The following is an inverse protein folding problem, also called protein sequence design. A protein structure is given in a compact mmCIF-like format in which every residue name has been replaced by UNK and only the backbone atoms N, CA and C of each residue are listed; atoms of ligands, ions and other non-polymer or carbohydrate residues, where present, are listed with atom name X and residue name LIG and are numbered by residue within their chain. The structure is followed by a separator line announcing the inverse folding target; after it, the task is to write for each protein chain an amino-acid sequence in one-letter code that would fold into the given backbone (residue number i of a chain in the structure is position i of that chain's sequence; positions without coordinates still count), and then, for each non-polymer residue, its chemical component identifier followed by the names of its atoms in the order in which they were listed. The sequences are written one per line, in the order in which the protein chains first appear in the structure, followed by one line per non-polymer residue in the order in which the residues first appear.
data_IF_453970115807
#
_entry.id   IF_453970115807
#
_cell.length_a   1.000
_cell.length_b   1.000
_cell.length_c   1.000
_cell.angle_alpha   90.00
_cell.angle_beta   90.00
_cell.angle_gamma   90.00
#
_symmetry.space_group_name_H-M   'P 1'
#
loop_
_entity.id
_entity.type
_entity.pdbx_description
1 polymer ?
#
# COMPACT_ATOMS: atom_id res chain seq x y z
N UNK A 1 18.53 18.48 7.86
CA UNK A 1 18.26 18.08 8.58
C UNK A 1 17.99 18.50 10.19
N UNK A 2 18.24 20.15 10.45
CA UNK A 2 17.96 20.49 11.60
C UNK A 2 16.16 20.73 11.74
N UNK A 3 15.83 21.27 10.43
CA UNK A 3 14.55 21.70 10.27
C UNK A 3 13.64 20.40 11.19
N UNK A 4 14.02 19.26 10.13
CA UNK A 4 12.68 17.87 10.64
C UNK A 4 12.82 17.45 11.76
N UNK A 5 14.59 17.58 12.34
CA UNK A 5 14.62 17.83 14.01
C UNK A 5 13.38 18.67 14.98
N UNK A 6 13.61 19.85 14.67
CA UNK A 6 13.11 20.94 15.39
C UNK A 6 11.29 20.63 15.16
N UNK A 7 10.99 20.34 14.52
CA UNK A 7 9.88 19.99 14.12
C UNK A 7 9.02 18.55 15.04
N UNK A 8 10.39 17.55 15.10
CA UNK A 8 9.87 16.67 14.87
C UNK A 8 9.56 16.69 16.89
N UNK A 9 10.74 17.16 17.52
CA UNK A 9 10.71 17.93 18.88
C UNK A 9 9.28 18.86 19.52
N UNK A 10 9.13 19.51 18.60
CA UNK A 10 7.57 20.20 19.11
C UNK A 10 6.60 18.92 19.03
N UNK A 11 6.33 18.27 17.55
CA UNK A 11 5.66 17.57 17.74
C UNK A 11 4.84 16.79 19.00
N UNK A 12 6.48 15.67 19.42
CA UNK A 12 6.00 15.19 20.84
C UNK A 12 6.01 15.79 21.32
N UNK A 13 6.81 17.03 21.69
CA UNK A 13 5.58 17.90 22.66
C UNK A 13 4.63 18.15 23.07
N UNK A 14 3.96 18.60 21.44
CA UNK A 14 2.46 18.78 21.71
C UNK A 14 1.64 17.55 21.80
N UNK A 15 2.24 16.68 21.37
CA UNK A 15 1.68 15.22 21.85
C UNK A 15 1.50 15.05 23.14
N UNK A 16 2.27 15.13 23.75
CA UNK A 16 2.77 14.65 25.45
C UNK A 16 1.76 15.61 25.98
N UNK A 17 1.53 16.90 25.89
CA UNK A 17 0.57 17.64 26.26
C UNK A 17 -0.60 17.59 25.91
N UNK A 18 -1.08 16.80 25.36
CA UNK A 18 -2.68 16.30 24.52
C UNK A 18 -2.96 15.18 25.60
N UNK A 19 -2.01 14.94 25.49
CA UNK A 19 -2.07 12.92 25.71
C UNK A 19 -2.32 13.39 27.80
N UNK A 20 -1.55 14.05 28.15
CA UNK A 20 -1.81 14.83 29.75
C UNK A 20 -3.24 15.44 30.18
N UNK A 21 -3.81 15.86 28.97
CA UNK A 21 -5.07 16.38 29.08
C UNK A 21 -6.40 15.95 29.03
N UNK A 22 -5.92 15.07 28.09
CA UNK A 22 -7.16 14.17 27.65
C UNK A 22 -6.91 12.57 28.09
N UNK A 23 -7.51 11.95 29.19
CA UNK A 23 -7.46 10.62 29.72
C UNK A 23 -7.56 9.37 28.52
N UNK A 24 -9.02 10.27 27.50
CA UNK A 24 -9.23 9.10 26.62
C UNK A 24 -9.53 10.11 25.06
N UNK A 25 -8.76 9.85 24.11
CA UNK A 25 -8.93 10.78 22.78
C UNK A 25 -10.28 10.36 21.73
N UNK A 26 -11.11 10.94 21.42
CA UNK A 26 -11.68 11.01 20.81
C UNK A 26 -11.75 9.88 19.59
N UNK A 27 -12.89 9.49 19.36
CA UNK A 27 -13.23 8.13 18.49
C UNK A 27 -12.56 8.67 16.53
N UNK A 28 -12.94 10.03 17.11
CA UNK A 28 -12.68 10.83 15.83
C UNK A 28 -11.14 11.34 15.44
N UNK A 29 -10.46 10.95 16.27
CA UNK A 29 -9.56 11.17 16.53
C UNK A 29 -8.58 9.94 15.71
N UNK A 30 -8.73 8.56 16.57
CA UNK A 30 -8.33 7.48 16.18
C UNK A 30 -8.61 7.52 14.54
N UNK A 31 -9.84 7.56 14.12
CA UNK A 31 -10.35 7.47 13.01
C UNK A 31 -9.54 8.03 11.68
N UNK A 32 -9.29 9.81 12.20
CA UNK A 32 -7.99 10.44 11.32
C UNK A 32 -6.93 10.39 11.40
N UNK A 33 -6.34 9.68 12.19
CA UNK A 33 -5.10 8.84 12.33
C UNK A 33 -5.09 7.51 11.89
N UNK A 34 -6.48 6.88 11.98
CA UNK A 34 -6.10 5.31 10.89
C UNK A 34 -6.19 5.59 9.08
N UNK A 35 -7.10 7.10 9.17
CA UNK A 35 -6.79 7.05 7.48
C UNK A 35 -5.68 7.98 6.95
N UNK A 36 -4.93 8.69 7.95
CA UNK A 36 -3.52 9.02 7.87
C UNK A 36 -2.35 7.92 7.22
N UNK A 37 -2.70 7.09 7.98
CA UNK A 37 -1.84 5.79 8.02
C UNK A 37 -2.28 4.84 6.93
N UNK A 38 -3.15 4.67 6.90
CA UNK A 38 -3.87 3.63 5.32
C UNK A 38 -3.23 5.03 3.95
N UNK A 39 -3.60 6.10 4.25
CA UNK A 39 -2.94 6.77 3.06
C UNK A 39 -1.63 6.90 2.77
N UNK A 40 -0.33 6.92 3.87
CA UNK A 40 0.43 6.93 3.48
C UNK A 40 1.19 5.26 3.20
N UNK A 41 0.52 4.31 3.63
CA UNK A 41 0.75 3.23 3.28
C UNK A 41 0.41 2.66 1.91
N UNK A 42 -0.67 3.22 1.47
CA UNK A 42 -1.13 3.41 -0.14
C UNK A 42 0.12 3.84 -0.94
N UNK A 43 0.49 5.31 -0.64
CA UNK A 43 1.44 6.18 -1.40
C UNK A 43 2.76 4.95 -1.64
N UNK A 44 3.09 4.74 -0.32
CA UNK A 44 4.45 3.66 -0.30
C UNK A 44 4.06 2.66 -1.04
N UNK A 45 3.25 1.79 -1.25
CA UNK A 45 2.64 0.59 -1.72
C UNK A 45 2.85 1.35 -3.17
N UNK A 46 1.98 2.91 -3.56
CA UNK A 46 2.52 3.23 -5.28
C UNK A 46 3.32 3.39 -6.07
N UNK A 47 4.14 3.80 -5.05
CA UNK A 47 5.95 4.00 -5.07
C UNK A 47 6.93 3.08 -5.87
N UNK A 48 5.94 1.71 -4.45
CA UNK A 48 6.55 0.50 -5.03
C UNK A 48 6.38 -0.26 -6.30
N UNK A 49 5.22 0.48 -6.69
CA UNK A 49 4.42 -0.12 -8.37
C UNK A 49 5.34 0.53 -9.36
N UNK A 50 5.15 2.13 -9.34
CA UNK A 50 6.37 2.50 -9.84
C UNK A 50 7.91 2.25 -10.05
N UNK A 51 8.39 1.70 -8.87
CA UNK A 51 9.80 1.50 -8.79
C UNK A 51 9.82 0.45 -9.85
N UNK A 52 8.77 -0.54 -9.64
CA UNK A 52 9.04 -2.29 -10.29
C UNK A 52 8.56 -1.72 -11.67
N UNK A 53 7.87 -0.61 -12.63
CA UNK A 53 7.25 -0.64 -13.23
C UNK A 53 8.59 0.05 -14.16
N UNK A 54 9.52 1.30 -13.49
CA UNK A 54 10.78 1.97 -14.07
C UNK A 54 11.93 0.67 -14.39
N UNK A 55 12.06 -0.54 -13.28
CA UNK A 55 12.71 -1.53 -13.19
C UNK A 55 12.52 -2.26 -14.59
N UNK A 56 11.20 -2.61 -14.99
CA UNK A 56 10.89 -3.48 -16.18
C UNK A 56 11.18 -2.40 -17.47
N UNK A 57 11.06 -1.16 -17.48
CA UNK A 57 11.19 -0.08 -18.69
C UNK A 57 13.06 0.08 -18.73
N UNK A 58 13.81 -0.08 -18.14
CA UNK A 58 14.85 -0.12 -17.85
C UNK A 58 15.50 -1.28 -19.37
N UNK A 59 16.90 -0.61 -19.52
CA UNK A 59 17.41 -0.44 -21.38
C UNK A 59 17.25 -1.36 -21.93
N UNK A 60 15.74 -1.84 -21.96
CA UNK A 60 15.34 -2.71 -23.18
C UNK A 60 14.66 -1.38 -24.39
N UNK A 61 16.08 -0.28 -24.52
CA UNK A 61 16.09 0.31 -25.54
C UNK A 61 16.02 -0.35 -27.30
N UNK A 62 14.88 -0.74 -27.57
CA UNK A 62 14.55 -1.07 -28.94
C UNK A 62 15.32 0.41 -30.10
N UNK A 63 16.35 0.19 -29.98
CA UNK A 63 17.05 1.36 -30.91
C UNK A 63 17.92 0.54 -32.20
N UNK A 64 17.90 0.45 -33.60
CA UNK A 64 18.54 0.41 -34.54
C UNK A 64 19.84 0.85 -34.43
N UNK A 65 21.06 0.06 -34.58
CA UNK A 65 22.57 0.14 -34.91
C UNK A 65 23.23 1.09 -34.18
N UNK A 66 23.96 1.21 -33.36
CA UNK A 66 25.65 1.37 -34.03
C UNK A 66 26.50 1.29 -32.82
N UNK A 67 28.15 0.66 -33.06
CA UNK A 67 28.86 0.44 -32.44
C UNK A 67 29.40 1.19 -31.76
N UNK A 68 29.91 1.37 -30.19
CA UNK A 68 30.64 1.72 -29.40
C UNK A 68 30.74 1.27 -28.01
N UNK A 69 31.95 0.52 -27.74
CA UNK A 69 32.29 -0.38 -26.48
C UNK A 69 32.79 1.22 -25.62
N UNK A 70 32.03 0.73 -24.21
CA UNK A 70 32.00 1.33 -23.17
C UNK A 70 32.53 -0.11 -22.02
N UNK A 71 32.96 -0.44 -21.52
CA UNK A 71 32.81 -1.21 -20.59
C UNK A 71 32.13 -0.80 -18.95
N UNK A 72 31.28 -1.80 -18.45
CA UNK A 72 30.58 -1.89 -17.30
C UNK A 72 30.73 -1.11 -15.81
N UNK A 73 29.53 -0.75 -14.98
CA UNK A 73 29.62 -1.70 -13.99
C UNK A 73 28.54 -2.38 -13.74
N UNK A 74 28.93 -3.71 -13.26
CA UNK A 74 28.38 -5.20 -11.79
C UNK A 74 26.81 -5.32 -12.93
N UNK A 75 26.96 -6.45 -13.56
CA UNK A 75 25.53 -7.12 -13.85
C UNK A 75 24.83 -8.03 -12.69
N UNK A 76 25.45 -7.96 -11.77
CA UNK A 76 25.13 -9.39 -10.78
C UNK A 76 23.83 -9.15 -9.80
N UNK A 77 23.08 -7.51 -9.20
CA UNK A 77 22.40 -7.35 -8.19
C UNK A 77 21.16 -7.44 -8.47
N UNK A 78 20.82 -6.79 -10.21
CA UNK A 78 19.13 -6.75 -10.44
C UNK A 78 18.31 -7.20 -10.85
N UNK A 79 18.47 -8.88 -10.84
CA UNK A 79 17.66 -9.70 -11.24
C UNK A 79 17.06 -10.26 -10.11
N UNK A 80 17.90 -10.29 -8.83
CA UNK A 80 17.37 -10.82 -7.26
C UNK A 80 16.30 -9.70 -6.82
N UNK A 81 16.61 -8.48 -7.20
CA UNK A 81 15.97 -7.36 -6.52
C UNK A 81 14.24 -6.91 -6.97
N UNK A 82 14.26 -7.47 -8.39
CA UNK A 82 12.85 -7.47 -8.97
C UNK A 82 11.54 -8.79 -7.98
N UNK A 83 12.12 -9.78 -8.12
CA UNK A 83 11.41 -10.81 -7.26
C UNK A 83 10.58 -10.18 -6.02
N UNK A 84 11.90 -9.91 -4.94
CA UNK A 84 11.96 -9.57 -3.93
C UNK A 84 10.94 -8.07 -3.99
N UNK A 85 10.98 -7.72 -4.69
CA UNK A 85 10.20 -5.81 -4.67
C UNK A 85 8.95 -6.26 -4.55
N UNK A 86 8.49 -7.37 -5.89
CA UNK A 86 6.99 -7.82 -5.93
C UNK A 86 6.92 -8.02 -5.03
N UNK A 87 7.10 -9.43 -4.27
CA UNK A 87 7.25 -10.04 -2.80
C UNK A 87 6.51 -9.10 -1.71
N UNK A 88 7.39 -7.78 -1.46
CA UNK A 88 6.99 -7.29 -0.24
C UNK A 88 5.93 -6.44 -0.95
N UNK A 89 5.85 -6.07 -1.99
CA UNK A 89 4.53 -5.04 -2.76
C UNK A 89 3.25 -5.92 -2.37
N UNK A 90 3.29 -7.20 -2.71
CA UNK A 90 2.23 -8.23 -2.26
C UNK A 90 1.42 -8.30 -0.78
N UNK A 91 2.76 -8.01 0.14
CA UNK A 91 2.81 -8.34 1.30
C UNK A 91 1.81 -6.73 1.47
N UNK A 92 2.51 -5.88 1.12
CA UNK A 92 1.93 -4.76 1.61
C UNK A 92 0.62 -4.24 1.30
N UNK A 93 0.76 -4.78 0.14
CA UNK A 93 -1.63 -5.11 -0.91
C UNK A 93 -2.29 -5.61 0.30
N UNK A 94 -1.75 -7.15 0.95
CA UNK A 94 -2.24 -7.56 2.09
C UNK A 94 -2.26 -6.98 3.17
N UNK A 95 -1.64 -6.42 3.45
CA UNK A 95 -1.46 -5.39 4.83
C UNK A 95 -2.59 -4.25 4.89
N UNK A 96 -2.52 -3.39 3.58
CA UNK A 96 -3.31 -3.01 3.44
C UNK A 96 -5.09 -3.40 3.24
N UNK A 97 -5.03 -4.60 2.53
CA UNK A 97 -6.27 -4.69 2.12
C UNK A 97 -6.78 -5.39 3.52
N UNK A 98 -5.98 -5.94 4.78
CA UNK A 98 -6.81 -6.18 6.10
C UNK A 98 -7.08 -4.96 6.72
N UNK A 99 -6.33 -3.50 6.65
CA UNK A 99 -6.89 -2.73 7.04
C UNK A 99 -8.17 -2.26 6.91
N UNK A 100 -8.96 -2.39 5.34
CA UNK A 100 -9.92 -2.59 4.68
C UNK A 100 -11.04 -3.07 5.39
N UNK A 101 -10.88 -4.51 5.11
CA UNK A 101 -11.71 -5.51 6.35
C UNK A 101 -12.04 -4.92 7.26
N UNK A 102 -10.93 -4.64 8.23
CA UNK A 102 -11.04 -4.32 10.04
C UNK A 102 -11.92 -2.82 10.03
N UNK A 103 -11.78 -2.22 8.57
CA UNK A 103 -12.63 -0.70 8.64
C UNK A 103 -14.29 -0.89 8.89
N UNK A 104 -14.27 -2.29 7.61
CA UNK A 104 -15.64 -2.24 6.97
C UNK A 104 -16.38 -2.71 8.39
N UNK A 105 -15.68 -4.19 9.13
CA UNK A 105 -16.18 -4.54 10.50
C UNK A 105 -16.48 -3.55 11.50
N UNK A 106 -15.69 -2.48 12.01
CA UNK A 106 -15.73 -1.33 12.81
C UNK A 106 -17.01 -0.47 11.99
N UNK A 107 -17.27 0.06 11.12
CA UNK A 107 -18.28 0.24 9.79
C UNK A 107 -19.47 -0.08 10.72
N UNK A 108 -19.69 -1.68 10.44
CA UNK A 108 -20.69 -2.56 10.43
C UNK A 108 -21.36 -2.50 11.81
N UNK A 109 -20.55 -2.59 12.85
CA UNK A 109 -21.02 -2.16 14.33
C UNK A 109 -21.18 -1.09 14.57
N UNK A 110 -20.37 -0.21 14.18
CA UNK A 110 -21.26 1.45 14.22
C UNK A 110 -22.57 1.51 13.83
N UNK A 111 -22.79 0.94 12.60
CA UNK A 111 -24.04 1.15 12.14
C UNK A 111 -25.26 -0.30 13.39
N UNK A 112 -24.69 -0.84 13.48
CA UNK A 112 -25.92 -2.01 14.32
C UNK A 112 -25.87 -0.99 16.02
N UNK A 113 -24.82 -0.45 16.47
CA UNK A 113 -25.15 0.70 17.35
C UNK A 113 -26.14 1.58 16.67
N UNK A 114 -26.17 2.40 16.23
CA UNK A 114 -26.95 3.34 15.59
C UNK A 114 -28.38 2.79 15.76
N UNK A 115 -28.68 1.91 15.31
CA UNK A 115 -30.03 0.93 15.11
C UNK A 115 -30.38 1.03 16.60
N UNK A 116 -29.77 0.59 17.92
CA UNK A 116 -29.58 0.93 19.57
C UNK A 116 -30.00 2.80 19.71
N UNK A 117 -29.95 3.29 19.15
CA UNK A 117 -29.91 5.02 19.67
C UNK A 117 -28.15 5.56 20.18
N UNK A 118 -27.69 4.65 19.52
CA UNK A 118 -26.33 5.55 19.68
C UNK A 118 -25.89 6.65 18.26
N UNK A 119 -25.09 7.14 18.15
CA UNK A 119 -24.53 8.22 17.33
C UNK A 119 -23.92 7.79 16.33
N UNK A 120 -24.10 8.11 15.22
CA UNK A 120 -23.73 7.33 13.87
C UNK A 120 -23.17 8.32 12.71
N UNK A 121 -22.23 9.05 12.62
CA UNK A 121 -21.75 10.20 11.96
C UNK A 121 -21.06 9.60 10.31
N UNK A 122 -20.38 8.56 10.17
CA UNK A 122 -20.40 7.92 9.17
C UNK A 122 -21.10 7.72 8.32
N UNK A 123 -20.74 8.20 6.83
CA UNK A 123 -21.44 7.90 5.39
C UNK A 123 -20.26 6.32 4.90
N UNK A 124 -20.76 5.99 4.05
CA UNK A 124 -19.76 4.87 3.21
C UNK A 124 -18.54 5.49 2.63
N UNK A 125 -18.80 6.78 2.30
CA UNK A 125 -17.85 7.08 0.84
C UNK A 125 -16.61 7.12 0.88
N UNK A 126 -16.33 7.59 2.37
CA UNK A 126 -14.95 7.14 2.59
C UNK A 126 -14.09 5.64 3.11
N UNK A 127 -14.95 4.84 3.10
CA UNK A 127 -14.64 3.36 3.16
C UNK A 127 -14.45 3.01 1.63
N UNK A 128 -15.85 3.04 0.57
CA UNK A 128 -15.79 3.06 -0.28
C UNK A 128 -14.53 3.76 -1.22
N UNK A 129 -14.41 4.80 -0.68
CA UNK A 129 -12.49 5.06 -1.52
C UNK A 129 -11.94 4.27 -1.50
N UNK A 130 -11.26 3.97 -0.35
CA UNK A 130 -10.48 3.15 0.49
C UNK A 130 -10.81 2.09 -0.31
N UNK A 131 -11.68 1.23 -0.73
CA UNK A 131 -11.51 -0.35 -1.48
C UNK A 131 -11.56 0.35 -3.13
N UNK A 132 -11.85 1.09 -3.65
CA UNK A 132 -11.82 2.11 -4.98
C UNK A 132 -10.10 2.03 -5.30
N UNK A 133 -9.64 3.05 -4.35
CA UNK A 133 -7.89 3.23 -3.96
C UNK A 133 -7.44 1.70 -3.94
N UNK A 134 -8.00 0.74 -3.22
CA UNK A 134 -6.69 -0.36 -2.53
C UNK A 134 -7.09 -1.38 -4.28
N UNK A 135 -7.83 -1.55 -4.92
CA UNK A 135 -8.74 -2.24 -6.23
C UNK A 135 -7.87 -2.06 -7.16
N UNK A 136 -7.67 -0.20 -7.56
CA UNK A 136 -7.00 0.67 -8.76
C UNK A 136 -5.25 0.03 -8.15
N UNK A 137 -4.65 0.28 -7.28
CA UNK A 137 -3.31 -0.36 -6.97
C UNK A 137 -3.08 -1.93 -7.14
N UNK A 138 -4.05 -2.51 -6.49
CA UNK A 138 -4.29 -4.26 -6.93
C UNK A 138 -4.10 -4.29 -8.68
N UNK A 139 -4.57 -3.83 -9.21
CA UNK A 139 -5.02 -4.00 -10.62
C UNK A 139 -3.44 -3.55 -11.48
N UNK A 140 -2.63 -2.42 -10.86
CA UNK A 140 -1.78 -2.20 -11.47
C UNK A 140 -0.44 -3.36 -10.99
N UNK A 141 -0.54 -3.57 -9.38
CA UNK A 141 0.43 -4.11 -9.59
C UNK A 141 0.32 -5.94 -10.01
N UNK A 142 -0.73 -6.31 -10.60
CA UNK A 142 -1.47 -7.66 -11.00
C UNK A 142 -0.81 -7.37 -12.72
N UNK A 143 -0.69 -6.06 -13.46
CA UNK A 143 -0.13 -6.00 -14.38
C UNK A 143 1.29 -6.13 -14.53
N UNK A 144 1.90 -5.27 -13.17
CA UNK A 144 3.24 -5.66 -13.47
C UNK A 144 3.75 -7.25 -13.24
N UNK A 145 2.97 -7.98 -12.93
CA UNK A 145 3.51 -9.35 -12.58
C UNK A 145 3.26 -10.27 -13.75
N UNK A 146 2.28 -9.79 -14.19
CA UNK A 146 1.99 -10.59 -15.71
C UNK A 146 2.86 -9.96 -16.68
N UNK A 147 3.57 -8.95 -16.44
CA UNK A 147 4.60 -8.12 -17.59
C UNK A 147 5.98 -9.07 -17.59
N UNK A 148 6.18 -9.34 -16.13
CA UNK A 148 7.49 -10.40 -15.57
C UNK A 148 7.29 -11.60 -15.53
N UNK A 149 5.62 -12.20 -16.16
CA UNK A 149 5.70 -13.41 -15.51
C UNK A 149 6.54 -14.58 -16.23
N UNK A 150 7.41 -14.00 -17.49
CA UNK A 150 8.51 -14.92 -17.73
C UNK A 150 10.02 -14.84 -17.59
N UNK A 151 9.76 -14.10 -16.30
CA UNK A 151 10.93 -13.77 -15.77
C UNK A 151 10.84 -14.67 -14.14
N UNK A 152 9.90 -14.73 -14.20
CA UNK A 152 9.35 -14.84 -12.28
C UNK A 152 9.53 -16.14 -11.94
N UNK A 153 9.57 -17.39 -13.06
CA UNK A 153 9.26 -18.40 -12.91
C UNK A 153 8.36 -18.78 -12.45
N UNK A 154 7.41 -20.04 -12.87
CA UNK A 154 6.43 -21.12 -12.47
C UNK A 154 5.58 -20.61 -11.14
N UNK A 155 6.40 -21.41 -10.39
CA UNK A 155 6.20 -21.64 -8.87
C UNK A 155 5.86 -20.19 -8.30
N UNK A 156 6.61 -18.76 -8.57
CA UNK A 156 6.64 -17.59 -7.71
C UNK A 156 5.34 -17.61 -8.17
N UNK A 157 5.15 -16.96 -9.77
CA UNK A 157 3.93 -16.62 -10.63
C UNK A 157 2.52 -16.89 -9.70
N UNK A 158 2.52 -18.65 -10.14
CA UNK A 158 1.46 -19.44 -9.15
C UNK A 158 1.29 -18.61 -7.83
N UNK A 159 1.86 -18.53 -7.03
CA UNK A 159 2.15 -18.25 -5.51
C UNK A 159 1.46 -16.89 -5.56
N UNK A 160 2.19 -15.59 -6.64
CA UNK A 160 1.32 -14.51 -6.64
C UNK A 160 0.38 -14.34 -7.03
N UNK A 161 -0.50 -14.85 -7.98
CA UNK A 161 -1.60 -14.84 -8.26
C UNK A 161 -2.36 -15.52 -7.77
N UNK A 162 -2.37 -16.54 -6.73
CA UNK A 162 -2.96 -17.37 -5.72
C UNK A 162 -2.91 -16.07 -4.43
N UNK A 163 -2.13 -15.04 -4.33
CA UNK A 163 -2.50 -14.37 -3.33
C UNK A 163 -3.33 -13.20 -3.49
N UNK A 164 -3.14 -12.43 -4.86
CA UNK A 164 -3.60 -11.52 -5.49
C UNK A 164 -5.26 -12.35 -5.48
N UNK A 165 -6.01 -13.61 -6.09
CA UNK A 165 -6.93 -14.17 -5.85
C UNK A 165 -7.90 -14.11 -4.88
N UNK A 166 -6.86 -14.28 -3.50
CA UNK A 166 -7.21 -14.34 -2.06
C UNK A 166 -7.82 -12.78 -1.51
N UNK A 167 -7.08 -11.78 -1.88
CA UNK A 167 -6.99 -10.38 -2.00
C UNK A 167 -8.11 -9.93 -2.10
N UNK A 168 -8.73 -10.01 -3.96
CA UNK A 168 -9.93 -9.82 -4.13
C UNK A 168 -11.10 -10.74 -3.89
N UNK A 169 -11.05 -11.73 -3.54
CA UNK A 169 -12.42 -12.74 -2.90
C UNK A 169 -12.58 -12.04 -2.00
N UNK A 170 -11.54 -11.82 -0.92
CA UNK A 170 -11.67 -11.40 0.50
C UNK A 170 -12.60 -10.19 0.43
N UNK A 171 -12.06 -9.20 -0.61
CA UNK A 171 -12.88 -7.44 -0.39
C UNK A 171 -14.55 -7.97 -0.93
N UNK A 172 -14.07 -8.59 -2.23
CA UNK A 172 -15.56 -8.82 -3.09
C UNK A 172 -16.45 -9.41 -1.75
N UNK A 173 -16.36 -10.24 -1.15
CA UNK A 173 -16.86 -11.19 -0.69
C UNK A 173 -17.60 -10.64 0.78
N UNK A 174 -17.22 -9.38 1.32
CA UNK A 174 -17.64 -8.70 2.60
C UNK A 174 -18.52 -7.46 2.77
#
# INVERSE_FOLDING_TARGET
LRLVAVLRATLEGEKAAVLKRDHHLPLSFHRRQEELKFGLGLQRLQHRVHEIQALQDGPTGKGPGLDGAVQSPAPGTAPQELPTLLLEAVKELEAAKQQVLKRIQIWKRQQQLAGNGATFEENLAPLQKRCENLVEVYFQLQQQVMGVSAELGPELLARLLERFNEVLSSLVKR
#
